data_IF_863408645571
#
_entry.id   IF_863408645571
#
_cell.length_a   1.000
_cell.length_b   1.000
_cell.length_c   1.000
_cell.angle_alpha   90.00
_cell.angle_beta   90.00
_cell.angle_gamma   90.00
#
_symmetry.space_group_name_H-M   'P 1'
#
loop_
_entity.id
_entity.type
_entity.pdbx_description
1 polymer ?
#
# COMPACT_ATOMS: atom_id res chain seq x y z
N UNK A 1 -7.01 -4.18 -14.20
CA UNK A 1 -6.69 -2.91 -13.30
C UNK A 1 -7.92 -2.31 -12.85
N UNK A 2 -8.01 -2.63 -11.97
CA UNK A 2 -9.51 -1.54 -11.22
C UNK A 2 -9.25 -0.66 -10.21
N UNK A 3 -9.65 0.79 -10.58
CA UNK A 3 -9.75 1.79 -9.53
C UNK A 3 -10.79 2.17 -8.99
N UNK A 4 -10.59 2.35 -7.80
CA UNK A 4 -11.57 2.52 -6.85
C UNK A 4 -11.52 4.52 -6.18
N UNK A 5 -12.82 5.13 -6.42
CA UNK A 5 -12.68 6.35 -6.16
C UNK A 5 -13.79 6.28 -5.24
N UNK A 6 -12.94 7.45 -4.07
CA UNK A 6 -13.53 7.42 -2.73
C UNK A 6 -15.05 8.79 -2.60
N UNK A 7 -15.85 7.87 -1.86
CA UNK A 7 -16.61 9.22 -2.13
C UNK A 7 -15.94 10.81 -1.23
N UNK A 8 -15.71 10.06 0.45
CA UNK A 8 -14.90 10.69 0.96
C UNK A 8 -13.70 10.42 1.26
N UNK A 9 -12.72 10.80 0.68
CA UNK A 9 -11.44 10.29 0.89
C UNK A 9 -10.68 10.42 2.26
N UNK A 10 -11.26 10.88 2.85
CA UNK A 10 -10.34 10.98 4.42
C UNK A 10 -10.95 9.99 5.11
N UNK A 11 -12.58 9.72 5.42
CA UNK A 11 -13.02 8.91 5.62
C UNK A 11 -12.86 7.74 5.53
N UNK A 12 -13.00 7.68 4.12
CA UNK A 12 -12.55 5.80 3.63
C UNK A 12 -11.14 5.56 3.62
N UNK A 13 -10.21 5.94 3.35
CA UNK A 13 -8.95 6.00 3.46
C UNK A 13 -8.25 5.98 4.53
N UNK A 14 -8.18 6.80 5.52
CA UNK A 14 -7.92 6.73 6.83
C UNK A 14 -8.14 5.52 7.87
N UNK A 15 -7.99 4.67 7.22
CA UNK A 15 -8.32 3.41 7.78
C UNK A 15 -9.44 2.75 8.57
N UNK A 16 -10.27 2.90 7.36
CA UNK A 16 -11.82 2.93 7.52
C UNK A 16 -12.42 1.05 7.32
N UNK A 17 -13.22 0.43 8.36
CA UNK A 17 -13.05 -0.83 7.85
C UNK A 17 -14.29 -1.03 7.12
N UNK A 18 -14.96 -0.14 7.28
CA UNK A 18 -16.00 -0.03 5.91
C UNK A 18 -15.89 -0.27 4.12
N UNK A 19 -14.88 0.55 3.93
CA UNK A 19 -13.58 0.13 2.75
C UNK A 19 -13.14 -0.41 2.56
N UNK A 20 -12.44 -1.64 4.07
CA UNK A 20 -11.69 -2.44 3.98
C UNK A 20 -12.58 -3.64 3.54
N UNK A 21 -14.02 -3.55 3.82
CA UNK A 21 -14.87 -4.78 3.76
C UNK A 21 -15.19 -4.79 2.31
N UNK A 22 -15.94 -3.11 1.69
CA UNK A 22 -16.30 -3.06 0.59
C UNK A 22 -15.15 -3.68 -0.57
N UNK A 23 -14.23 -3.35 -0.46
CA UNK A 23 -12.97 -3.79 -1.27
C UNK A 23 -12.98 -5.80 -1.65
N UNK A 24 -12.53 -6.02 -0.27
CA UNK A 24 -12.53 -7.55 -0.06
C UNK A 24 -13.52 -8.44 -0.52
N UNK A 25 -15.08 -7.87 0.24
CA UNK A 25 -16.05 -9.07 0.68
C UNK A 25 -16.76 -8.24 -0.79
N UNK A 26 -17.06 -7.29 -1.24
CA UNK A 26 -17.72 -7.02 -2.54
C UNK A 26 -17.23 -6.88 -3.69
N UNK A 27 -16.16 -5.73 -3.66
CA UNK A 27 -15.46 -5.59 -5.35
C UNK A 27 -14.64 -6.78 -5.81
N UNK A 28 -13.94 -7.57 -4.88
CA UNK A 28 -12.90 -8.99 -5.47
C UNK A 28 -13.64 -9.48 -5.75
N UNK A 29 -14.87 -10.08 -5.07
CA UNK A 29 -16.10 -11.00 -5.83
C UNK A 29 -16.74 -10.62 -6.86
N UNK A 30 -17.03 -9.40 -6.94
CA UNK A 30 -17.69 -8.98 -8.50
C UNK A 30 -16.61 -8.83 -9.35
N UNK A 31 -15.36 -8.67 -9.06
CA UNK A 31 -14.48 -8.35 -10.40
C UNK A 31 -14.17 -9.89 -11.04
N UNK A 32 -13.91 -10.84 -10.06
CA UNK A 32 -13.62 -12.43 -10.35
C UNK A 32 -15.24 -13.37 -11.12
N UNK A 33 -16.15 -12.62 -10.85
CA UNK A 33 -17.27 -12.89 -11.18
C UNK A 33 -17.36 -12.61 -12.48
N UNK A 34 -17.00 -11.38 -12.99
CA UNK A 34 -16.63 -10.51 -14.75
C UNK A 34 -15.83 -10.68 -15.34
N UNK A 35 -14.46 -11.12 -14.71
CA UNK A 35 -13.42 -11.22 -15.36
C UNK A 35 -12.56 -12.24 -15.22
N UNK A 36 -12.05 -13.18 -16.35
CA UNK A 36 -11.57 -14.42 -15.95
C UNK A 36 -9.65 -13.96 -15.06
N UNK A 37 -9.93 -13.68 -13.95
CA UNK A 37 -8.75 -13.41 -12.92
C UNK A 37 -8.54 -14.73 -12.23
N UNK A 38 -7.43 -14.93 -11.67
CA UNK A 38 -6.62 -15.99 -11.65
C UNK A 38 -7.47 -16.68 -10.25
N UNK A 39 -7.97 -15.91 -9.18
CA UNK A 39 -8.32 -15.85 -8.23
C UNK A 39 -7.84 -16.14 -6.55
N UNK A 40 -6.51 -16.13 -6.41
CA UNK A 40 -5.53 -16.62 -6.04
C UNK A 40 -4.80 -15.14 -5.21
N UNK A 41 -4.62 -15.26 -3.56
CA UNK A 41 -4.29 -14.45 -3.08
C UNK A 41 -2.77 -13.69 -3.54
N UNK A 42 -1.65 -14.23 -4.45
CA UNK A 42 -0.57 -14.19 -5.00
C UNK A 42 -0.79 -12.99 -6.24
N UNK A 43 -1.94 -13.33 -7.10
CA UNK A 43 -2.41 -12.99 -8.24
C UNK A 43 -3.25 -11.26 -7.92
N UNK A 44 -2.93 -11.02 -6.84
CA UNK A 44 -4.07 -9.49 -5.83
C UNK A 44 -2.79 -9.01 -5.33
N UNK A 45 -3.00 -7.44 -6.28
CA UNK A 45 -2.24 -6.46 -5.29
C UNK A 45 -3.14 -5.42 -5.25
N UNK A 46 -3.11 -4.94 -3.72
CA UNK A 46 -3.58 -3.29 -3.61
C UNK A 46 -2.51 -2.25 -3.86
N UNK A 47 -2.98 -1.60 -4.73
CA UNK A 47 -1.97 -0.43 -4.48
C UNK A 47 -2.92 1.38 -4.24
N UNK A 48 -1.70 1.78 -3.63
CA UNK A 48 -2.28 3.06 -3.19
C UNK A 48 -1.21 3.96 -3.02
N UNK A 49 -1.45 5.74 -3.30
CA UNK A 49 -0.61 6.31 -2.60
C UNK A 49 -0.97 7.63 -1.60
N UNK A 50 -0.13 7.45 -0.95
CA UNK A 50 -0.59 8.99 0.18
C UNK A 50 -1.62 8.33 1.28
N UNK A 51 -2.43 8.67 1.27
CA UNK A 51 -3.69 7.88 2.30
C UNK A 51 -4.15 6.84 1.75
N UNK A 52 -4.23 6.71 0.38
CA UNK A 52 -4.55 5.29 -0.46
C UNK A 52 -3.65 4.44 -0.03
N UNK A 53 -2.38 4.58 0.07
CA UNK A 53 -1.19 3.54 0.73
C UNK A 53 -1.62 2.90 2.13
N UNK A 54 -2.52 4.07 3.23
CA UNK A 54 -3.06 3.44 4.37
C UNK A 54 -4.09 2.67 4.15
N UNK A 55 -4.95 2.80 3.34
CA UNK A 55 -6.35 2.05 2.85
C UNK A 55 -5.72 0.84 2.57
N UNK A 56 -4.51 0.33 1.83
CA UNK A 56 -4.18 -0.59 0.71
C UNK A 56 -3.60 -1.71 2.31
N UNK A 57 -2.20 -0.74 3.16
CA UNK A 57 -2.04 -1.41 4.15
C UNK A 57 -2.95 -1.88 4.94
N UNK A 58 -4.12 -1.18 5.14
CA UNK A 58 -5.25 -1.57 6.87
C UNK A 58 -6.17 -2.55 6.50
N UNK A 59 -6.45 -2.58 4.86
CA UNK A 59 -7.33 -3.50 4.04
C UNK A 59 -6.42 -4.84 4.31
N UNK A 60 -4.97 -5.24 4.18
CA UNK A 60 -4.60 -5.93 4.16
C UNK A 60 -4.45 -6.79 5.49
N UNK A 61 -4.17 -5.91 6.60
CA UNK A 61 -3.73 -6.02 7.85
C UNK A 61 -5.59 -7.01 8.11
N UNK A 62 -6.80 -6.36 7.94
CA UNK A 62 -8.12 -6.65 7.85
C UNK A 62 -8.40 -8.36 7.82
N UNK A 63 -7.89 -8.34 6.51
CA UNK A 63 -7.79 -9.36 5.64
C UNK A 63 -6.57 -10.16 5.34
N UNK A 64 -6.03 -10.79 5.95
CA UNK A 64 -4.74 -11.26 6.00
C UNK A 64 -5.60 -12.82 5.13
N UNK A 65 -4.41 -12.67 4.45
CA UNK A 65 -4.28 -13.63 2.96
C UNK A 65 -5.32 -13.53 1.85
N UNK A 66 -5.96 -12.23 1.60
CA UNK A 66 -6.37 -12.40 0.45
C UNK A 66 -5.90 -11.45 -0.73
N UNK A 67 -4.91 -10.86 -0.04
CA UNK A 67 -3.86 -10.58 -1.11
C UNK A 67 -2.38 -10.96 -0.78
N UNK A 68 -1.86 -11.36 -2.00
CA UNK A 68 -0.59 -11.51 -1.54
C UNK A 68 0.70 -10.57 -1.75
N UNK A 69 -0.13 -8.98 -2.43
CA UNK A 69 1.54 -8.10 -2.55
C UNK A 69 0.73 -6.50 -2.36
N UNK A 70 1.64 -5.89 -1.83
CA UNK A 70 1.18 -4.21 -1.67
C UNK A 70 1.81 -3.35 -2.48
N UNK A 71 1.49 -2.25 -3.22
CA UNK A 71 2.18 -1.55 -3.82
C UNK A 71 1.70 -0.33 -2.82
N UNK A 72 2.60 0.29 -2.21
CA UNK A 72 3.07 1.46 -1.41
C UNK A 72 3.68 2.90 -1.94
N UNK A 73 3.12 3.88 -2.57
CA UNK A 73 3.72 5.45 -2.61
C UNK A 73 3.34 6.03 -1.84
N UNK A 74 4.37 6.58 -1.76
CA UNK A 74 4.50 8.20 -0.55
C UNK A 74 3.18 7.65 0.63
N UNK A 75 3.60 6.74 1.45
CA UNK A 75 2.51 6.27 2.54
C UNK A 75 2.34 7.61 3.29
N UNK A 76 0.84 7.83 3.85
CA UNK A 76 0.86 8.69 5.25
C UNK A 76 0.75 8.21 5.80
N UNK A 77 1.88 7.11 6.49
CA UNK A 77 2.38 6.40 7.76
C UNK A 77 2.67 7.34 8.51
N UNK A 78 1.95 7.90 9.40
CA UNK A 78 1.69 9.50 10.26
C UNK A 78 2.05 8.22 11.41
N UNK A 79 3.30 8.54 12.68
CA UNK A 79 2.97 8.12 14.35
C UNK A 79 3.21 8.70 14.58
N UNK A 80 3.76 8.52 15.96
CA UNK A 80 3.75 9.68 17.01
C UNK A 80 5.19 9.95 17.63
N UNK A 81 5.87 9.11 16.97
CA UNK A 81 7.57 9.00 17.58
C UNK A 81 8.57 9.83 16.69
N UNK A 82 7.90 10.45 15.88
CA UNK A 82 8.75 11.44 14.97
C UNK A 82 8.04 12.60 14.50
N UNK A 83 8.00 13.75 15.44
CA UNK A 83 7.56 15.21 15.57
C UNK A 83 6.23 15.33 16.22
N UNK A 84 5.98 16.63 16.37
CA UNK A 84 4.45 16.82 16.87
C UNK A 84 3.47 17.32 16.25
N UNK A 85 3.97 16.93 14.71
CA UNK A 85 2.60 17.44 13.85
C UNK A 85 2.22 16.08 13.32
N UNK A 86 1.29 15.51 13.56
CA UNK A 86 0.95 14.41 12.55
C UNK A 86 -0.18 14.68 11.56
N UNK A 87 -0.55 16.06 11.30
CA UNK A 87 -1.60 16.59 10.10
C UNK A 87 -2.86 17.05 10.95
N UNK A 88 -3.49 16.77 11.96
CA UNK A 88 -4.55 17.15 12.55
C UNK A 88 -5.26 16.19 13.06
N UNK A 89 -6.68 16.46 13.27
CA UNK A 89 -7.45 15.23 13.32
C UNK A 89 -8.08 13.92 12.48
N UNK A 90 -8.02 14.42 11.29
CA UNK A 90 -7.70 14.22 9.85
C UNK A 90 -7.22 12.48 9.87
N UNK A 91 -5.85 12.82 10.76
CA UNK A 91 -4.87 11.68 10.73
C UNK A 91 -4.91 11.08 11.84
N UNK A 92 -5.74 10.79 13.10
CA UNK A 92 -5.86 10.66 14.22
C UNK A 92 -6.17 9.02 14.20
N UNK A 93 -6.99 8.36 12.80
CA UNK A 93 -7.34 7.44 12.79
C UNK A 93 -6.13 6.02 12.32
N UNK A 94 -5.69 7.05 11.12
CA UNK A 94 -3.82 6.78 10.75
C UNK A 94 -3.27 6.72 11.44
N UNK A 95 -2.92 7.64 12.62
CA UNK A 95 -1.91 7.46 13.50
C UNK A 95 -2.22 6.58 14.97
N UNK A 96 -3.31 5.75 15.25
CA UNK A 96 -3.72 4.74 15.99
C UNK A 96 -3.30 3.46 15.10
N UNK A 97 -3.72 3.21 13.65
CA UNK A 97 -3.30 1.99 12.96
C UNK A 97 -1.96 2.15 12.91
N UNK A 98 -1.09 3.11 12.45
CA UNK A 98 -0.21 3.09 11.95
C UNK A 98 0.72 2.51 13.37
N UNK A 99 0.42 3.15 14.59
CA UNK A 99 1.36 2.77 15.77
C UNK A 99 0.82 1.41 16.32
N UNK A 100 -0.72 0.73 16.21
CA UNK A 100 -0.97 -0.22 16.50
C UNK A 100 -0.08 -1.48 15.15
N UNK A 101 0.20 -1.15 14.54
CA UNK A 101 1.04 -1.80 13.27
C UNK A 101 2.10 -2.37 13.53
N UNK A 102 2.99 -0.80 14.27
CA UNK A 102 4.88 -0.59 14.47
C UNK A 102 4.76 -1.74 15.83
N UNK A 103 3.76 -1.68 16.55
CA UNK A 103 3.88 -2.33 17.77
C UNK A 103 3.78 -3.70 17.88
N UNK A 104 3.38 -4.18 16.67
CA UNK A 104 2.65 -5.91 16.80
C UNK A 104 3.21 -5.81 15.36
N UNK A 105 3.98 -6.22 14.95
CA UNK A 105 4.06 -6.29 13.40
C UNK A 105 3.49 -7.64 12.65
N UNK A 106 2.72 -7.81 11.52
CA UNK A 106 2.78 -9.26 11.32
C UNK A 106 2.17 -9.25 10.03
N UNK A 107 2.92 -10.19 9.13
CA UNK A 107 2.71 -10.43 8.02
C UNK A 107 1.35 -10.25 7.21
N UNK A 108 1.55 -9.25 5.96
CA UNK A 108 0.15 -8.82 5.75
C UNK A 108 -0.38 -9.29 3.95
N UNK A 109 0.78 -9.46 3.63
CA UNK A 109 0.93 -10.02 2.00
C UNK A 109 2.38 -10.49 1.93
N UNK A 110 3.01 -11.16 0.81
CA UNK A 110 4.15 -11.86 0.38
C UNK A 110 5.52 -10.86 0.35
N UNK A 111 4.50 -10.25 -0.93
CA UNK A 111 5.58 -8.95 -1.18
C UNK A 111 4.87 -7.16 -1.01
N UNK A 112 6.10 -6.32 -0.69
CA UNK A 112 5.83 -4.98 -0.55
C UNK A 112 6.71 -4.36 -1.40
N UNK A 113 6.01 -3.94 -2.31
CA UNK A 113 6.88 -2.37 -3.19
C UNK A 113 6.54 -1.04 -2.57
N UNK A 114 7.62 -0.24 -2.15
CA UNK A 114 7.21 0.88 -1.26
C UNK A 114 8.05 2.12 -2.43
N UNK A 115 7.54 3.02 -2.69
CA UNK A 115 8.40 4.12 -3.03
C UNK A 115 7.79 5.72 -2.32
N UNK A 116 8.90 6.41 -2.32
CA UNK A 116 8.59 7.51 -1.72
C UNK A 116 9.45 8.66 -2.76
N UNK A 117 9.16 10.17 -2.91
CA UNK A 117 10.31 10.84 -3.55
C UNK A 117 10.61 11.52 -2.61
N UNK A 118 12.02 11.92 -2.59
CA UNK A 118 13.25 12.59 -1.43
C UNK A 118 12.70 13.76 -1.05
N UNK A 119 11.52 14.63 -1.96
CA UNK A 119 11.54 16.03 -1.81
C UNK A 119 10.29 16.29 -0.67
N UNK A 120 9.56 14.83 -0.47
CA UNK A 120 8.48 14.68 0.61
C UNK A 120 8.36 14.79 1.67
N UNK A 121 7.83 15.54 2.65
CA UNK A 121 7.48 15.41 4.23
C UNK A 121 7.31 14.07 4.66
N UNK A 122 7.10 13.05 3.98
CA UNK A 122 6.57 11.81 4.54
C UNK A 122 7.94 10.89 4.37
N UNK A 123 9.06 11.27 3.62
CA UNK A 123 10.52 10.27 3.37
C UNK A 123 10.90 9.45 4.50
N UNK A 124 11.08 10.02 5.61
CA UNK A 124 11.60 9.72 7.25
C UNK A 124 9.99 8.84 7.12
N UNK A 125 9.26 8.99 7.45
CA UNK A 125 8.34 8.09 7.65
C UNK A 125 8.00 6.46 6.93
N UNK A 126 8.06 6.71 5.24
CA UNK A 126 8.24 5.71 4.71
C UNK A 126 9.47 4.93 5.00
N UNK A 127 10.33 6.12 5.15
CA UNK A 127 12.33 5.13 5.81
C UNK A 127 11.40 3.89 6.39
N UNK A 128 10.59 4.64 7.61
CA UNK A 128 11.07 4.26 9.00
C UNK A 128 9.69 2.69 8.70
N UNK A 129 8.84 2.66 7.85
CA UNK A 129 8.16 1.61 8.18
C UNK A 129 8.74 0.24 7.17
N UNK A 130 9.66 0.65 6.26
CA UNK A 130 10.54 -0.68 5.39
C UNK A 130 11.13 -1.40 6.70
N UNK A 131 11.94 -1.45 7.58
CA UNK A 131 12.08 -2.41 8.99
C UNK A 131 10.98 -3.12 9.75
N UNK A 132 9.69 -2.59 9.65
CA UNK A 132 8.60 -3.00 10.00
C UNK A 132 7.88 -4.03 9.37
N UNK A 133 7.85 -3.80 8.29
CA UNK A 133 7.66 -4.56 6.94
C UNK A 133 8.24 -5.94 6.94
N UNK A 134 10.10 -5.50 7.06
CA UNK A 134 10.93 -7.03 6.79
C UNK A 134 10.74 -7.61 8.19
N UNK A 135 10.74 -6.76 9.09
CA UNK A 135 10.63 -7.54 10.58
C UNK A 135 9.08 -8.69 10.53
N UNK A 136 8.11 -8.10 10.07
CA UNK A 136 6.90 -8.88 9.67
C UNK A 136 6.85 -9.95 8.71
N UNK A 137 8.33 -10.26 8.21
CA UNK A 137 8.86 -11.54 7.12
C UNK A 137 8.18 -11.19 5.72
N UNK A 138 7.75 -10.15 5.82
CA UNK A 138 7.10 -9.87 3.89
C UNK A 138 9.18 -8.81 3.23
N UNK A 139 8.43 -9.69 2.31
CA UNK A 139 9.82 -9.28 0.92
C UNK A 139 9.10 -7.61 0.54
N UNK A 140 10.72 -6.95 0.68
CA UNK A 140 10.30 -5.14 0.52
C UNK A 140 11.17 -5.14 -0.21
N UNK A 141 10.59 -4.20 -1.27
CA UNK A 141 11.47 -3.53 -2.09
C UNK A 141 11.11 -1.90 -1.94
N UNK A 142 11.85 -0.81 -1.69
CA UNK A 142 12.18 0.22 -1.10
C UNK A 142 12.80 1.42 -2.31
N UNK A 143 12.48 2.04 -2.67
CA UNK A 143 12.77 2.67 -4.01
C UNK A 143 12.26 4.34 -3.59
N UNK A 144 13.52 5.14 -3.93
CA UNK A 144 13.50 6.53 -3.50
C UNK A 144 13.87 7.43 -5.06
N UNK A 145 13.38 8.13 -5.18
CA UNK A 145 13.11 9.28 -6.13
C UNK A 145 13.31 10.69 -6.17
N UNK A 146 13.84 11.22 -6.55
CA UNK A 146 14.26 12.83 -6.75
C UNK A 146 12.72 13.29 -7.25
N UNK A 147 11.48 12.97 -6.89
CA UNK A 147 10.77 13.71 -6.77
C UNK A 147 9.70 14.08 -5.59
N UNK A 148 8.85 15.07 -5.71
CA UNK A 148 8.01 15.69 -4.46
C UNK A 148 6.67 14.47 -4.54
N UNK A 149 6.02 15.01 -3.70
CA UNK A 149 4.12 14.49 -3.81
C UNK A 149 3.38 14.47 -4.66
N UNK A 150 3.64 13.58 -5.96
CA UNK A 150 3.00 13.52 -7.10
C UNK A 150 2.75 12.74 -7.71
N UNK A 151 1.63 13.48 -8.71
CA UNK A 151 0.93 11.91 -9.63
C UNK A 151 2.18 11.85 -10.22
N UNK A 152 3.01 12.69 -10.93
CA UNK A 152 4.33 11.85 -12.03
C UNK A 152 4.99 10.81 -10.99
N UNK A 153 5.51 11.35 -9.87
CA UNK A 153 6.67 10.43 -8.84
C UNK A 153 5.79 8.68 -8.70
N UNK A 154 4.68 8.97 -8.89
CA UNK A 154 3.47 7.80 -8.63
C UNK A 154 3.89 7.03 -9.74
N UNK A 155 3.49 7.78 -10.67
CA UNK A 155 2.77 7.09 -12.43
C UNK A 155 4.43 6.24 -12.85
N UNK A 156 5.49 6.88 -12.94
CA UNK A 156 6.76 7.08 -13.02
C UNK A 156 7.64 5.60 -12.15
N UNK A 157 6.80 5.20 -10.92
CA UNK A 157 7.45 4.07 -10.37
C UNK A 157 6.70 2.89 -10.40
N UNK A 158 5.05 3.18 -10.83
CA UNK A 158 4.46 2.18 -10.79
C UNK A 158 4.52 1.02 -11.58
N UNK A 159 5.29 0.83 -13.03
CA UNK A 159 6.06 0.09 -13.57
C UNK A 159 6.87 -0.65 -13.08
N UNK A 160 7.97 -0.13 -12.62
CA UNK A 160 8.70 -0.87 -11.65
C UNK A 160 8.20 -1.68 -10.29
N UNK A 161 7.25 -0.91 -9.78
CA UNK A 161 6.88 -1.56 -8.82
C UNK A 161 5.70 -3.09 -9.57
N UNK A 162 4.72 -2.89 -10.18
CA UNK A 162 4.50 -3.70 -10.54
C UNK A 162 4.60 -4.81 -11.23
N UNK A 163 6.07 -4.40 -12.30
CA UNK A 163 6.94 -5.65 -12.77
C UNK A 163 7.79 -6.29 -11.59
N UNK A 164 7.77 -6.22 -10.61
CA UNK A 164 8.54 -6.29 -9.54
C UNK A 164 7.48 -7.39 -8.76
N UNK A 165 6.52 -6.88 -8.46
CA UNK A 165 5.28 -7.84 -7.73
C UNK A 165 4.96 -8.89 -8.69
N UNK A 166 4.88 -8.52 -9.75
CA UNK A 166 4.18 -9.72 -10.94
C UNK A 166 5.26 -9.76 -11.80
N UNK A 167 5.97 -10.46 -11.53
CA UNK A 167 7.05 -10.92 -12.70
C UNK A 167 6.28 -12.14 -13.48
N UNK A 168 6.64 -11.15 -15.21
CA UNK A 168 6.41 -12.08 -15.80
C UNK A 168 7.52 -13.38 -16.38
N UNK A 169 6.82 -13.87 -17.57
CA UNK A 169 8.34 -14.82 -17.93
C UNK A 169 9.19 -14.26 -18.16
N UNK A 170 10.47 -14.89 -17.95
CA UNK A 170 11.81 -14.10 -18.81
C UNK A 170 12.00 -14.80 -19.57
N UNK A 171 11.69 -13.78 -20.97
CA UNK A 171 11.66 -14.11 -22.28
C UNK A 171 13.11 -13.60 -23.03
N UNK A 172 14.02 -14.55 -23.08
CA UNK A 172 15.05 -13.37 -23.44
C UNK A 172 14.98 -13.69 -25.15
N UNK A 173 14.83 -12.99 -25.59
CA UNK A 173 15.20 -12.78 -27.62
C UNK A 173 16.26 -12.52 -27.64
N UNK A 174 17.12 -13.86 -28.38
CA UNK A 174 18.64 -13.44 -28.86
C UNK A 174 18.47 -12.83 -30.38
N UNK A 175 18.20 -12.06 -30.71
CA UNK A 175 18.27 -12.03 -32.30
C UNK A 175 20.31 -12.15 -32.69
#
# INVERSE_FOLDING_TARGET
MAFVYPGDRLAEYANSAAHARYLTAELVPQLEAEFPLAGTPSSRCLMGASFGAVAALSTAYRYPGVYGSLLLQSGSFVFTDIGNDHGGPAFEPVVRFVNRYRAAPRRVADRVFVSCGVYEPLIIRNRSMVPTFEAAGMTVRYVEARDGHSWENWRDRMREGLSWIFPGPQKFYYE
#
